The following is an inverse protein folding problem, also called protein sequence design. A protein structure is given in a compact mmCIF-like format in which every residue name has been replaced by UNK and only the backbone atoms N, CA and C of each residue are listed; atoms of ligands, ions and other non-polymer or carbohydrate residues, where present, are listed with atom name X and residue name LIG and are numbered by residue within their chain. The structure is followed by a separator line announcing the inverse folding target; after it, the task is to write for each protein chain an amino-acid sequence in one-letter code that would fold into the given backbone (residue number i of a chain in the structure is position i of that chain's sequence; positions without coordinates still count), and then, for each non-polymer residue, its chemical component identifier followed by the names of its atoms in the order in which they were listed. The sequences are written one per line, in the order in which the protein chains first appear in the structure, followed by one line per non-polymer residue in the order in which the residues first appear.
data_IF_408977561984
#
_entry.id   IF_408977561984
#
_cell.length_a   1.000
_cell.length_b   1.000
_cell.length_c   1.000
_cell.angle_alpha   90.00
_cell.angle_beta   90.00
_cell.angle_gamma   90.00
#
_symmetry.space_group_name_H-M   'P 1'
#
loop_
_entity.id
_entity.type
_entity.pdbx_description
1 polymer ?
#
# COMPACT_ATOMS: atom_id res chain seq x y z
N UNK A 1 -9.32 -30.85 -11.50
CA UNK A 1 -9.39 -29.11 -11.13
C UNK A 1 -10.57 -28.73 -11.24
N UNK A 2 -10.81 -27.50 -10.18
CA UNK A 2 -12.05 -27.22 -10.30
C UNK A 2 -12.52 -25.96 -11.01
N UNK A 3 -13.18 -25.81 -11.78
CA UNK A 3 -14.13 -24.82 -12.72
C UNK A 3 -13.63 -23.73 -12.12
N UNK A 4 -13.20 -22.48 -12.79
CA UNK A 4 -12.71 -21.33 -12.60
C UNK A 4 -14.00 -20.68 -13.14
N UNK A 5 -14.21 -19.60 -12.06
CA UNK A 5 -15.91 -18.73 -12.43
C UNK A 5 -15.59 -17.16 -12.03
N UNK A 6 -14.95 -16.38 -12.80
CA UNK A 6 -14.71 -15.17 -12.42
C UNK A 6 -15.86 -14.04 -11.76
N UNK A 7 -17.01 -14.80 -12.16
CA UNK A 7 -18.55 -13.85 -12.09
C UNK A 7 -19.01 -14.25 -10.37
N UNK A 8 -18.21 -15.42 -10.04
CA UNK A 8 -18.78 -15.97 -8.78
C UNK A 8 -18.25 -14.90 -7.59
N UNK A 9 -19.06 -15.29 -6.55
CA UNK A 9 -19.04 -14.20 -5.44
C UNK A 9 -19.12 -15.22 -3.83
N UNK A 10 -18.39 -14.53 -3.25
CA UNK A 10 -18.45 -14.52 -1.76
C UNK A 10 -18.41 -13.50 -0.78
N UNK A 11 -19.25 -13.72 -0.04
CA UNK A 11 -19.95 -12.15 0.63
C UNK A 11 -20.23 -11.18 -0.04
N UNK A 12 -20.31 -10.80 -0.99
CA UNK A 12 -20.47 -9.56 -1.30
C UNK A 12 -18.73 -9.19 -2.29
N UNK A 13 -17.93 -10.16 -2.51
CA UNK A 13 -17.08 -10.11 -3.26
C UNK A 13 -17.11 -10.64 -4.29
N UNK A 14 -16.67 -10.46 -5.19
CA UNK A 14 -16.12 -10.65 -6.25
C UNK A 14 -14.38 -11.12 -6.95
N UNK A 15 -14.13 -12.10 -7.60
CA UNK A 15 -13.16 -12.40 -8.44
C UNK A 15 -12.22 -11.45 -9.06
N UNK A 16 -11.05 -10.78 -9.04
CA UNK A 16 -10.44 -9.98 -9.91
C UNK A 16 -9.51 -10.32 -10.45
N UNK A 17 -9.03 -9.95 -11.29
CA UNK A 17 -7.67 -10.36 -12.08
C UNK A 17 -7.37 -9.01 -12.55
N UNK A 18 -5.87 -8.75 -12.12
CA UNK A 18 -5.40 -6.98 -12.77
C UNK A 18 -3.84 -7.42 -13.08
N UNK A 19 -3.94 -6.93 -14.49
CA UNK A 19 -2.31 -7.75 -14.80
C UNK A 19 -1.71 -5.73 -14.49
N UNK A 20 -0.45 -6.29 -14.24
CA UNK A 20 0.56 -4.77 -14.30
C UNK A 20 0.47 -4.05 -15.49
N UNK A 21 0.39 -4.58 -16.51
CA UNK A 21 0.14 -3.68 -17.93
C UNK A 21 -0.78 -2.98 -18.23
N UNK A 22 -1.88 -3.07 -17.62
CA UNK A 22 -3.29 -2.34 -17.57
C UNK A 22 -3.72 -1.36 -16.46
N UNK A 23 -2.33 -1.21 -15.67
CA UNK A 23 -2.47 -0.24 -14.11
C UNK A 23 -1.91 1.00 -14.86
N UNK A 24 -2.81 1.99 -14.14
CA UNK A 24 -2.28 3.12 -14.37
C UNK A 24 -1.96 4.13 -12.92
N UNK A 25 -0.51 4.37 -13.21
CA UNK A 25 -0.34 5.34 -11.62
C UNK A 25 -0.83 6.78 -11.79
N UNK A 26 -0.96 6.91 -10.68
CA UNK A 26 -1.80 7.93 -10.19
C UNK A 26 -0.85 8.90 -9.19
N UNK A 27 -0.94 10.71 -9.27
CA UNK A 27 0.22 10.94 -8.43
C UNK A 27 -0.97 11.30 -6.95
N UNK A 28 -0.56 11.30 -5.86
CA UNK A 28 -0.87 11.95 -4.64
C UNK A 28 -0.98 13.28 -4.41
N UNK A 29 -2.11 14.18 -4.19
CA UNK A 29 -2.34 15.44 -4.17
C UNK A 29 -1.52 15.71 -3.04
N UNK A 30 -1.64 14.93 -1.43
CA UNK A 30 -0.32 14.96 -0.54
C UNK A 30 0.50 15.12 -0.28
N UNK A 31 1.25 14.16 -1.18
CA UNK A 31 2.58 13.83 -1.45
C UNK A 31 3.46 13.95 -2.83
N UNK A 32 4.58 13.47 -2.68
CA UNK A 32 5.38 13.13 -4.05
C UNK A 32 5.69 11.94 -4.29
N UNK A 33 4.20 10.48 -3.92
CA UNK A 33 3.97 9.63 -4.11
C UNK A 33 3.46 9.74 -5.46
N UNK A 34 3.11 8.29 -5.81
CA UNK A 34 2.51 7.75 -7.20
C UNK A 34 2.45 6.18 -7.06
N UNK A 35 0.66 6.42 -6.72
CA UNK A 35 0.15 5.23 -6.36
C UNK A 35 -0.64 4.41 -7.84
N UNK A 36 -0.90 2.98 -7.55
CA UNK A 36 -1.88 2.04 -8.66
C UNK A 36 -2.77 1.17 -7.56
N UNK A 37 -3.76 1.21 -8.50
CA UNK A 37 -4.84 0.47 -7.86
C UNK A 37 -4.75 -1.15 -8.44
N UNK A 38 -4.76 -1.91 -7.42
CA UNK A 38 -4.97 -3.68 -7.79
C UNK A 38 -6.52 -4.11 -8.17
N UNK A 39 -7.36 -3.04 -7.80
CA UNK A 39 -8.55 -3.24 -7.54
C UNK A 39 -9.61 -4.39 -6.57
N UNK A 40 -8.39 -4.71 -5.51
CA UNK A 40 -9.10 -5.36 -4.54
C UNK A 40 -10.05 -4.99 -3.55
N UNK A 41 -10.11 -3.76 -3.56
CA UNK A 41 -10.67 -2.68 -2.91
C UNK A 41 -12.52 -2.94 -3.57
N UNK A 42 -12.71 -2.58 -4.71
CA UNK A 42 -13.76 -2.74 -5.34
C UNK A 42 -14.18 -4.63 -5.43
N UNK A 43 -13.19 -5.05 -5.53
CA UNK A 43 -13.86 -6.91 -5.58
C UNK A 43 -13.76 -7.15 -4.31
N UNK A 44 -13.51 -6.89 -3.19
CA UNK A 44 -14.10 -7.06 -1.87
C UNK A 44 -15.06 -6.20 -1.00
N UNK A 45 -15.98 -5.19 -2.06
CA UNK A 45 -16.72 -4.35 -1.71
C UNK A 45 -16.77 -3.39 -0.50
N UNK A 46 -15.55 -2.80 -0.27
CA UNK A 46 -14.45 -1.93 0.17
C UNK A 46 -13.94 -2.48 1.68
N UNK A 47 -13.71 -3.54 1.50
CA UNK A 47 -13.23 -4.64 3.18
C UNK A 47 -11.86 -3.84 3.47
N UNK A 48 -10.81 -4.02 2.06
CA UNK A 48 -9.66 -4.06 2.31
C UNK A 48 -9.20 -2.94 0.99
N UNK A 49 -8.07 -2.00 1.20
CA UNK A 49 -8.10 -1.38 0.16
C UNK A 49 -6.47 -2.09 0.14
N UNK A 50 -5.87 -2.35 -1.29
CA UNK A 50 -4.74 -2.55 -1.67
C UNK A 50 -4.00 -1.51 -2.97
N UNK A 51 -2.96 -1.36 -2.46
CA UNK A 51 -2.43 -0.26 -3.28
C UNK A 51 -0.80 -0.45 -3.72
N UNK A 52 -0.47 -0.42 -4.85
CA UNK A 52 1.21 -0.15 -4.78
C UNK A 52 1.36 0.99 -4.80
N UNK A 53 2.51 1.59 -4.23
CA UNK A 53 2.99 3.43 -4.38
C UNK A 53 4.77 3.10 -4.18
N UNK A 54 4.92 4.11 -5.11
CA UNK A 54 6.49 4.55 -5.32
C UNK A 54 6.19 5.79 -5.10
N UNK A 55 7.91 6.56 -4.71
CA UNK A 55 8.15 7.72 -5.06
C UNK A 55 8.23 8.06 -6.29
N UNK A 56 7.92 9.49 -6.47
CA UNK A 56 8.29 10.07 -7.79
C UNK A 56 9.30 10.53 -7.80
N UNK A 57 9.83 10.95 -6.42
CA UNK A 57 11.70 11.60 -6.43
C UNK A 57 12.06 11.04 -5.32
N UNK A 58 13.38 10.17 -5.81
CA UNK A 58 14.12 9.62 -4.24
C UNK A 58 14.31 10.60 -3.01
N UNK A 59 14.15 11.53 -3.39
CA UNK A 59 14.51 12.27 -2.05
C UNK A 59 13.53 12.88 -1.41
N UNK A 60 12.04 12.79 -2.14
CA UNK A 60 11.00 12.51 -1.30
C UNK A 60 10.78 12.02 0.20
N UNK A 61 10.14 12.86 1.13
CA UNK A 61 10.26 12.62 2.25
C UNK A 61 8.55 12.60 2.58
N UNK A 62 7.92 11.14 3.17
CA UNK A 62 6.30 10.86 2.74
C UNK A 62 6.03 11.40 4.42
N UNK A 63 5.19 12.28 5.01
CA UNK A 63 4.65 11.99 6.04
C UNK A 63 3.26 11.72 6.16
N UNK A 64 2.75 10.43 6.98
CA UNK A 64 1.50 10.17 7.20
C UNK A 64 1.07 9.46 8.07
N UNK A 65 -0.44 9.73 8.69
CA UNK A 65 -1.04 9.75 9.47
C UNK A 65 -1.70 8.20 9.27
N UNK A 66 -1.94 7.64 9.70
CA UNK A 66 -2.79 6.06 9.59
C UNK A 66 -4.34 6.64 9.99
N UNK A 67 -5.02 6.67 9.64
CA UNK A 67 -7.00 7.21 9.54
C UNK A 67 -7.36 6.00 9.34
N UNK A 68 -7.02 5.18 8.82
CA UNK A 68 -7.58 3.74 8.56
C UNK A 68 -7.45 2.88 10.14
N UNK A 69 -8.08 1.56 10.42
CA UNK A 69 -8.46 1.25 11.59
C UNK A 69 -6.61 0.23 11.54
N UNK A 70 -5.82 0.08 10.20
CA UNK A 70 -4.22 -0.16 10.85
C UNK A 70 -3.97 0.32 8.84
N UNK A 71 -2.72 0.49 8.62
CA UNK A 71 -2.25 0.22 7.34
C UNK A 71 -1.09 -0.82 7.58
N UNK A 72 -0.82 -1.58 7.00
CA UNK A 72 0.31 -2.63 6.30
C UNK A 72 1.15 -2.58 5.31
N UNK A 73 2.50 -2.37 5.42
CA UNK A 73 3.39 -2.42 4.37
C UNK A 73 4.13 -2.75 4.05
N UNK A 74 4.66 -3.42 2.35
CA UNK A 74 5.13 -4.81 2.38
C UNK A 74 5.93 -4.18 1.47
N UNK A 75 7.81 -4.07 1.92
CA UNK A 75 8.78 -3.43 0.40
C UNK A 75 8.48 -4.64 -0.15
N UNK A 76 8.08 -4.39 -2.12
CA UNK A 76 8.22 -4.98 -2.61
C UNK A 76 9.80 -5.08 -3.34
N UNK A 77 10.06 -4.02 -3.28
CA UNK A 77 11.82 -3.54 -4.01
C UNK A 77 12.16 -2.51 -3.69
N UNK A 78 13.49 -2.09 -3.53
CA UNK A 78 14.22 -1.53 -3.21
C UNK A 78 14.81 -0.90 -1.86
N UNK A 79 14.57 -0.12 -1.50
CA UNK A 79 14.70 0.33 0.19
C UNK A 79 14.41 2.07 0.55
N UNK A 80 14.22 2.08 1.88
CA UNK A 80 13.92 3.56 2.84
C UNK A 80 13.97 3.06 3.64
N UNK A 81 14.03 4.28 4.52
CA UNK A 81 13.93 4.39 5.99
C UNK A 81 12.98 4.97 6.57
N UNK A 82 12.23 4.25 7.64
CA UNK A 82 11.11 4.35 8.53
C UNK A 82 10.91 4.74 9.46
N UNK A 83 10.74 6.02 9.86
CA UNK A 83 10.73 6.67 11.55
C UNK A 83 9.15 6.88 11.65
N UNK A 84 8.95 6.10 12.77
CA UNK A 84 7.73 6.49 13.47
C UNK A 84 7.38 6.84 14.74
N UNK A 85 6.80 7.59 15.54
CA UNK A 85 6.88 8.33 16.77
C UNK A 85 7.31 7.41 17.90
N UNK A 86 8.25 8.19 18.60
CA UNK A 86 9.19 7.53 20.19
C UNK A 86 10.10 5.80 20.15
N UNK A 87 9.81 6.09 17.95
CA UNK A 87 11.17 4.87 17.61
C UNK A 87 12.32 4.87 16.88
N UNK A 88 13.31 3.87 16.94
CA UNK A 88 14.48 4.75 16.30
C UNK A 88 14.04 4.32 14.74
N UNK A 89 14.80 4.80 13.94
CA UNK A 89 14.89 4.87 12.07
C UNK A 89 15.45 3.36 12.06
N UNK A 90 14.40 2.63 11.28
CA UNK A 90 14.48 1.49 10.90
C UNK A 90 15.04 1.45 8.91
N UNK A 91 15.83 0.81 8.86
CA UNK A 91 15.74 0.82 7.15
C UNK A 91 14.89 -0.60 6.72
N UNK A 92 14.78 -0.32 5.53
CA UNK A 92 13.82 -1.31 5.43
C UNK A 92 14.39 -1.61 3.62
N UNK A 93 14.18 -3.27 3.63
CA UNK A 93 14.99 -3.54 2.07
C UNK A 93 14.04 -4.31 1.84
N UNK A 94 13.79 -5.22 0.41
CA UNK A 94 12.71 -6.06 -0.22
C UNK A 94 12.67 -7.10 0.69
N UNK A 95 11.27 -7.12 1.17
CA UNK A 95 11.04 -8.40 2.25
C UNK A 95 10.66 -7.63 3.15
N UNK A 96 11.24 -6.66 3.81
CA UNK A 96 10.66 -5.88 4.99
C UNK A 96 9.11 -5.91 5.08
N UNK A 97 8.48 -5.47 5.74
CA UNK A 97 7.13 -5.45 6.17
C UNK A 97 6.90 -4.01 7.80
N UNK A 98 6.42 -3.34 7.55
CA UNK A 98 5.94 -3.13 8.89
C UNK A 98 3.72 -2.46 9.07
N UNK A 99 3.62 -2.59 10.24
CA UNK A 99 2.40 -2.47 10.25
C UNK A 99 1.79 -1.03 11.50
N UNK A 100 1.12 0.13 10.77
CA UNK A 100 1.11 1.55 11.81
C UNK A 100 -0.64 1.55 12.33
N UNK A 101 -0.58 1.44 13.53
CA UNK A 101 -1.78 1.45 13.97
C UNK A 101 -2.73 2.36 13.90
N UNK A 102 -4.10 2.29 13.73
CA UNK A 102 -4.59 3.81 13.39
C UNK A 102 -4.06 5.36 14.74
N UNK A 103 -4.01 6.10 14.15
CA UNK A 103 -3.81 7.16 15.00
C UNK A 103 -2.51 7.82 14.67
N UNK A 104 -2.03 7.06 14.72
CA UNK A 104 0.30 6.73 14.74
C UNK A 104 0.13 7.68 13.40
N UNK A 105 1.51 8.05 13.75
CA UNK A 105 2.30 9.12 12.17
C UNK A 105 3.51 8.64 12.39
N UNK A 106 3.56 8.40 11.06
CA UNK A 106 4.72 7.80 10.30
C UNK A 106 5.73 8.69 9.44
N UNK A 107 6.96 8.31 9.07
CA UNK A 107 7.45 9.27 8.09
C UNK A 107 8.44 7.96 6.95
N UNK A 108 8.65 8.41 6.06
CA UNK A 108 9.21 7.66 5.31
C UNK A 108 10.40 8.48 4.59
N UNK A 109 11.56 7.98 4.47
CA UNK A 109 12.71 8.62 3.41
C UNK A 109 13.76 7.95 3.24
N UNK A 110 14.61 8.80 2.30
CA UNK A 110 16.23 7.87 1.64
C UNK A 110 15.26 6.95 1.35
N UNK A 111 14.99 6.83 -0.08
CA UNK A 111 14.04 5.60 -0.91
C UNK A 111 15.20 5.53 -1.89
N UNK A 112 15.55 4.24 -2.45
CA UNK A 112 16.09 4.00 -3.66
C UNK A 112 15.16 4.78 -4.68
N UNK A 113 15.58 4.49 -6.12
CA UNK A 113 15.43 5.34 -7.10
C UNK A 113 14.22 3.89 -7.75
N UNK A 114 14.14 3.05 -7.25
CA UNK A 114 13.30 1.60 -7.49
C UNK A 114 12.47 0.79 -6.30
N UNK A 115 12.56 2.10 -5.32
CA UNK A 115 11.22 1.89 -4.27
C UNK A 115 9.72 1.41 -4.63
N UNK A 116 9.48 0.02 -4.42
CA UNK A 116 7.75 -0.02 -4.58
C UNK A 116 7.28 -0.61 -3.32
N UNK A 117 6.33 -0.13 -2.51
CA UNK A 117 5.64 -0.80 -1.62
C UNK A 117 4.29 -1.04 -1.92
N UNK A 118 3.53 -1.89 -1.22
CA UNK A 118 2.43 -2.74 -1.09
C UNK A 118 1.83 -2.25 -0.13
N UNK A 119 0.88 -1.67 -0.27
CA UNK A 119 0.20 -0.67 1.26
C UNK A 119 -1.04 -1.74 1.22
N UNK A 120 -1.82 -2.15 2.70
CA UNK A 120 -2.66 -3.26 2.58
C UNK A 120 -3.83 -2.12 3.76
N UNK A 121 -4.79 -1.56 3.71
CA UNK A 121 -5.64 -0.90 4.55
C UNK A 121 -6.87 -1.40 4.72
N UNK A 122 -7.46 -1.34 5.94
CA UNK A 122 -8.81 -1.70 6.34
C UNK A 122 -9.24 -0.62 6.81
N UNK A 123 -10.69 -0.15 5.93
CA UNK A 123 -11.21 1.37 6.56
C UNK A 123 -11.84 1.13 7.81
N UNK A 124 -11.33 2.09 9.10
CA UNK A 124 -12.11 1.86 9.92
C UNK A 124 -13.30 1.65 10.17
N UNK A 125 -14.10 1.88 9.69
CA UNK A 125 -16.01 1.23 9.89
C UNK A 125 -16.33 0.30 9.52
N UNK A 126 -15.65 -0.40 9.06
CA UNK A 126 -15.88 -1.81 8.75
C UNK A 126 -16.72 -2.50 9.24
#
# INVERSE_FOLDING_TARGET
TKDFKPERKFDGQNFIFHKNSDSVWVKSKQDEFESRDTGINKATNGLINVIVTRPIKCSTTRVSKCNDAFVFTFVLQGQTSLNSDNQKVNHLTAGDSFIIPQGDTYILSQHSDNLELLEISCPENY
#
